data_IF_325229597700
#
_entry.id   IF_325229597700
#
_cell.length_a   1.000
_cell.length_b   1.000
_cell.length_c   1.000
_cell.angle_alpha   90.00
_cell.angle_beta   90.00
_cell.angle_gamma   90.00
#
_symmetry.space_group_name_H-M   'P 1'
#
loop_
_entity.id
_entity.type
_entity.pdbx_description
1 polymer ?
#
# COMPACT_ATOMS: atom_id res chain seq x y z
N UNK A 1 -13.95 -11.31 15.96
CA UNK A 1 -14.36 -11.90 14.21
C UNK A 1 -13.35 -12.22 14.14
N UNK A 2 -13.09 -13.53 12.75
CA UNK A 2 -12.68 -13.89 11.63
C UNK A 2 -12.07 -13.64 10.99
N UNK A 3 -10.72 -13.48 10.91
CA UNK A 3 -9.94 -13.32 9.04
C UNK A 3 -10.33 -14.56 8.63
N UNK A 4 -10.85 -14.87 7.49
CA UNK A 4 -10.40 -16.16 6.97
C UNK A 4 -9.45 -16.23 5.13
N UNK A 5 -8.52 -16.49 5.42
CA UNK A 5 -7.97 -16.79 3.80
C UNK A 5 -9.36 -17.26 2.28
N UNK A 6 -9.28 -16.49 1.26
CA UNK A 6 -10.14 -16.65 0.42
C UNK A 6 -10.81 -15.65 0.46
N UNK A 7 -12.05 -15.40 -0.83
CA UNK A 7 -13.01 -14.98 -1.45
C UNK A 7 -14.59 -14.84 -0.95
N UNK A 8 -14.80 -15.95 -0.16
CA UNK A 8 -15.63 -16.15 0.03
C UNK A 8 -16.43 -14.62 0.95
N UNK A 9 -18.28 -14.45 0.56
CA UNK A 9 -18.93 -13.50 1.56
C UNK A 9 -19.01 -13.46 2.90
N UNK A 10 -18.34 -12.41 3.16
CA UNK A 10 -18.40 -12.41 4.66
C UNK A 10 -19.57 -12.74 5.59
N UNK A 11 -20.05 -12.79 6.43
CA UNK A 11 -21.02 -12.91 8.07
C UNK A 11 -20.87 -12.35 8.68
N UNK A 12 -21.60 -12.23 9.77
CA UNK A 12 -21.80 -11.55 10.87
C UNK A 12 -20.56 -11.65 12.01
N UNK A 13 -19.57 -13.35 11.66
CA UNK A 13 -18.60 -13.45 12.63
C UNK A 13 -17.43 -13.69 11.77
N UNK A 14 -17.31 -13.63 10.62
CA UNK A 14 -16.22 -13.97 9.28
C UNK A 14 -16.49 -12.77 8.51
N UNK A 15 -15.01 -12.15 7.88
CA UNK A 15 -14.79 -11.73 6.80
C UNK A 15 -13.49 -12.44 6.29
N UNK A 16 -13.59 -12.51 4.78
CA UNK A 16 -12.68 -13.53 3.92
C UNK A 16 -11.65 -11.88 3.77
N UNK A 17 -10.38 -12.38 3.15
CA UNK A 17 -9.31 -11.69 2.57
C UNK A 17 -8.93 -12.62 1.23
N UNK A 18 -8.25 -12.10 0.47
CA UNK A 18 -7.84 -12.42 -1.00
C UNK A 18 -6.44 -12.72 -0.45
N UNK A 19 -5.41 -12.19 0.25
CA UNK A 19 -4.09 -12.68 0.83
C UNK A 19 -4.30 -13.86 1.45
N UNK A 20 -3.56 -15.18 1.11
CA UNK A 20 -3.71 -16.27 1.68
C UNK A 20 -2.53 -16.09 2.51
N UNK A 21 -1.75 -15.74 2.41
CA UNK A 21 -0.22 -15.43 3.46
C UNK A 21 -0.62 -14.76 4.81
N UNK A 22 -2.03 -14.05 4.72
CA UNK A 22 -2.05 -13.02 6.08
C UNK A 22 -2.27 -13.33 7.26
N UNK A 23 -2.11 -15.10 7.71
CA UNK A 23 -1.73 -15.74 8.45
C UNK A 23 -0.64 -15.84 9.04
N UNK A 24 0.44 -15.62 8.00
CA UNK A 24 2.04 -15.70 8.35
C UNK A 24 2.59 -14.43 8.19
N UNK A 25 2.19 -13.64 8.02
CA UNK A 25 2.37 -12.36 8.00
C UNK A 25 1.76 -11.45 9.58
N UNK A 26 0.90 -11.90 10.39
CA UNK A 26 0.76 -11.21 11.20
C UNK A 26 0.97 -12.07 12.59
N UNK A 27 1.19 -11.46 13.44
CA UNK A 27 0.95 -11.92 14.81
C UNK A 27 -0.05 -11.44 16.03
N UNK A 28 0.00 -11.89 17.02
CA UNK A 28 -1.22 -11.93 18.19
C UNK A 28 -0.46 -10.07 18.26
N UNK A 29 -1.48 -9.13 18.55
CA UNK A 29 -1.09 -7.82 18.83
C UNK A 29 -1.17 -6.88 17.48
N UNK A 30 -0.70 -7.48 16.25
CA UNK A 30 -0.81 -6.51 15.63
C UNK A 30 -2.40 -5.86 14.81
N UNK A 31 -2.43 -5.07 14.61
CA UNK A 31 -3.86 -4.15 14.06
C UNK A 31 -3.84 -4.43 12.69
N UNK A 32 -5.34 -4.90 12.03
CA UNK A 32 -5.54 -5.30 10.99
C UNK A 32 -6.29 -3.72 10.85
N UNK A 33 -6.32 -2.88 9.90
CA UNK A 33 -7.06 -1.31 9.36
C UNK A 33 -8.26 -2.33 8.09
N UNK A 34 -9.13 -1.42 8.53
CA UNK A 34 -9.87 -2.31 6.95
C UNK A 34 -10.81 -0.47 6.51
N UNK A 35 -11.36 -0.23 5.26
CA UNK A 35 -11.86 0.83 4.62
C UNK A 35 -10.80 2.23 5.10
N UNK A 36 -9.54 2.06 4.79
CA UNK A 36 -8.36 3.36 5.08
C UNK A 36 -8.62 3.78 6.09
N UNK A 37 -8.91 2.76 7.44
CA UNK A 37 -8.22 2.68 8.67
C UNK A 37 -9.91 2.98 9.23
N UNK A 38 -10.85 3.64 8.80
CA UNK A 38 -12.34 3.82 9.52
C UNK A 38 -12.71 2.61 10.74
N UNK A 39 -11.90 1.54 10.53
CA UNK A 39 -12.43 0.48 11.34
C UNK A 39 -11.01 -0.44 11.47
N UNK A 40 -10.74 -0.60 13.19
CA UNK A 40 -9.09 -1.23 13.57
C UNK A 40 -9.63 -2.43 13.94
N UNK A 41 -9.37 -4.08 13.66
CA UNK A 41 -9.12 -5.17 14.24
C UNK A 41 -7.77 -5.06 15.05
N UNK A 42 -7.65 -6.38 16.44
CA UNK A 42 -6.78 -6.14 16.71
C UNK A 42 -6.20 -8.14 16.66
N UNK A 43 -5.06 -8.40 16.46
CA UNK A 43 -5.16 -9.82 16.39
C UNK A 43 -4.89 -10.45 17.76
N UNK A 44 -5.76 -11.58 17.63
CA UNK A 44 -5.51 -12.22 19.10
C UNK A 44 -4.94 -13.70 19.14
N UNK A 45 -5.09 -14.11 18.06
CA UNK A 45 -4.30 -15.57 17.76
C UNK A 45 -4.27 -15.60 16.43
N UNK A 46 -3.36 -16.87 15.90
CA UNK A 46 -3.63 -17.11 14.88
C UNK A 46 -3.43 -18.48 14.80
N UNK A 47 -4.69 -19.64 14.09
CA UNK A 47 -5.16 -20.83 14.87
C UNK A 47 -4.19 -21.88 13.15
N UNK A 48 -3.78 -23.26 14.07
CA UNK A 48 -3.50 -23.91 12.92
C UNK A 48 -3.95 -24.06 11.52
N UNK A 49 -5.13 -23.82 11.41
CA UNK A 49 -6.35 -23.74 10.21
C UNK A 49 -6.39 -22.69 9.17
N UNK A 50 -5.29 -21.48 9.89
CA UNK A 50 -4.64 -20.26 9.06
C UNK A 50 -5.85 -19.28 9.42
N UNK A 51 -7.28 -19.30 10.08
CA UNK A 51 -7.75 -18.29 10.42
C UNK A 51 -7.22 -17.39 11.45
N UNK A 52 -7.42 -15.89 11.06
CA UNK A 52 -6.74 -15.07 11.56
C UNK A 52 -7.96 -14.65 12.83
N UNK A 53 -7.67 -14.88 14.29
CA UNK A 53 -8.99 -14.50 15.51
C UNK A 53 -8.17 -13.13 15.73
N UNK A 54 -9.73 -12.20 15.77
CA UNK A 54 -9.50 -10.67 16.37
C UNK A 54 -10.48 -10.30 17.31
N UNK A 55 -10.03 -9.22 17.62
CA UNK A 55 -10.92 -8.31 18.07
C UNK A 55 -11.61 -6.79 17.84
N UNK A 56 -12.46 -6.70 17.62
CA UNK A 56 -13.00 -5.64 16.67
C UNK A 56 -12.54 -4.35 17.88
N UNK A 57 -11.60 -3.37 17.91
CA UNK A 57 -10.95 -2.58 18.50
C UNK A 57 -12.05 -1.05 17.92
N UNK A 58 -12.01 -1.19 16.64
CA UNK A 58 -13.49 0.39 15.78
C UNK A 58 -13.74 -0.40 15.15
N UNK A 59 -15.49 -0.87 15.23
CA UNK A 59 -16.36 -1.26 14.65
C UNK A 59 -16.89 -0.21 13.49
N UNK A 60 -17.51 -1.02 12.47
CA UNK A 60 -18.84 -0.46 11.46
C UNK A 60 -19.12 -0.78 10.68
N UNK A 61 -19.67 -0.34 9.56
CA UNK A 61 -20.54 -0.91 8.37
C UNK A 61 -19.69 -1.24 7.63
N UNK A 62 -18.96 -2.44 7.17
CA UNK A 62 -17.98 -2.76 6.55
C UNK A 62 -18.36 -3.36 5.28
N UNK A 63 -18.13 -2.43 3.89
CA UNK A 63 -19.13 -2.73 2.64
C UNK A 63 -17.85 -3.58 1.90
N UNK A 64 -18.52 -4.53 1.00
CA UNK A 64 -17.64 -5.25 0.25
C UNK A 64 -16.43 -4.74 -0.66
N UNK A 65 -15.44 -5.41 -1.26
CA UNK A 65 -14.20 -5.16 -1.72
C UNK A 65 -13.31 -3.74 -1.11
N UNK A 66 -13.25 -3.53 0.31
CA UNK A 66 -12.33 -2.42 0.86
C UNK A 66 -11.36 -3.40 1.03
N UNK A 67 -10.52 -1.72 1.40
CA UNK A 67 -9.11 -2.61 1.63
C UNK A 67 -8.69 -3.01 3.03
N UNK A 68 -7.71 -3.28 3.03
CA UNK A 68 -6.91 -4.00 4.10
C UNK A 68 -5.60 -3.90 4.55
N UNK A 69 -5.43 -3.46 5.55
CA UNK A 69 -3.98 -2.64 5.63
C UNK A 69 -3.44 -3.10 6.95
N UNK A 70 -2.01 -3.93 6.84
CA UNK A 70 -1.64 -4.41 8.08
C UNK A 70 -0.27 -3.23 8.32
N UNK A 71 -0.60 -2.50 9.20
CA UNK A 71 0.76 -1.51 9.29
C UNK A 71 2.27 -1.70 10.46
N UNK A 72 1.30 -2.78 11.02
CA UNK A 72 2.75 -3.43 12.04
C UNK A 72 3.28 -4.65 11.35
N UNK A 73 2.88 -4.85 10.06
CA UNK A 73 3.73 -6.20 9.73
C UNK A 73 4.04 -5.99 8.39
N UNK A 74 5.26 -6.47 7.83
CA UNK A 74 5.92 -6.78 6.94
C UNK A 74 4.54 -8.00 5.69
N UNK A 75 4.47 -7.59 4.80
CA UNK A 75 3.49 -8.35 3.97
C UNK A 75 4.62 -8.49 2.68
N UNK A 76 3.60 -10.58 2.61
CA UNK A 76 4.67 -10.63 1.41
C UNK A 76 4.44 -10.98 0.25
N UNK A 77 3.25 -9.87 0.26
CA UNK A 77 3.14 -10.25 -1.44
C UNK A 77 3.64 -8.99 -2.08
N UNK A 78 3.93 -9.50 -2.96
CA UNK A 78 5.25 -8.94 -3.94
C UNK A 78 4.66 -7.32 -4.45
N UNK A 79 5.62 -6.61 -4.56
CA UNK A 79 5.36 -5.07 -5.64
C UNK A 79 4.18 -5.48 -6.68
N UNK A 80 5.25 -6.52 -7.00
CA UNK A 80 4.22 -6.91 -8.61
C UNK A 80 3.93 -8.04 -8.76
N UNK A 81 2.72 -8.17 -8.96
CA UNK A 81 1.66 -9.45 -8.70
C UNK A 81 1.30 -10.12 -10.33
N UNK A 82 1.09 -11.20 -10.35
CA UNK A 82 0.87 -12.20 -11.81
C UNK A 82 -0.17 -11.20 -12.54
N UNK A 83 -0.89 -10.49 -12.02
CA UNK A 83 -2.06 -9.74 -12.43
C UNK A 83 -1.40 -8.34 -12.87
N UNK A 84 -0.35 -7.42 -12.20
CA UNK A 84 -0.05 -6.60 -12.37
C UNK A 84 0.98 -6.71 -14.05
N UNK A 85 1.54 -7.71 -13.91
CA UNK A 85 2.63 -8.00 -15.40
C UNK A 85 1.54 -8.01 -16.26
N UNK A 86 0.79 -8.92 -15.97
CA UNK A 86 -0.52 -8.77 -17.50
C UNK A 86 -1.25 -7.39 -17.71
N UNK A 87 -1.42 -6.47 -16.66
CA UNK A 87 -1.80 -5.51 -16.91
C UNK A 87 -0.83 -4.44 -17.16
N UNK A 88 0.60 -4.49 -16.92
CA UNK A 88 1.72 -4.14 -17.57
C UNK A 88 1.63 -4.34 -19.14
N UNK A 89 1.98 -5.36 -19.41
CA UNK A 89 2.02 -5.84 -21.32
C UNK A 89 1.03 -5.02 -21.85
N UNK A 90 -0.74 -4.98 -21.32
CA UNK A 90 -1.43 -4.34 -22.21
C UNK A 90 -1.56 -3.27 -22.05
N UNK A 91 -0.58 -2.07 -20.66
CA UNK A 91 -0.88 -1.13 -21.00
C UNK A 91 0.52 -0.49 -21.52
N UNK A 92 1.55 -1.19 -21.78
CA UNK A 92 2.64 -0.89 -22.66
C UNK A 92 2.40 -1.13 -24.22
N UNK A 93 1.84 -1.85 -24.81
CA UNK A 93 1.13 -1.90 -25.65
C UNK A 93 0.47 -0.92 -26.62
N UNK A 94 -0.59 -0.47 -25.56
CA UNK A 94 -1.51 0.75 -25.44
C UNK A 94 -0.16 2.05 -25.66
N UNK A 95 0.98 1.72 -25.65
CA UNK A 95 1.92 3.38 -25.26
C UNK A 95 1.73 3.63 -24.61
N UNK A 96 1.34 3.51 -23.30
CA UNK A 96 2.06 4.67 -21.72
C UNK A 96 2.72 5.32 -21.83
N UNK A 97 3.18 6.18 -21.26
CA UNK A 97 3.71 7.64 -21.20
C UNK A 97 4.83 7.50 -19.91
N UNK A 98 4.57 6.83 -18.94
CA UNK A 98 5.00 6.39 -17.47
C UNK A 98 4.31 5.03 -16.99
N UNK A 99 5.01 4.33 -16.40
CA UNK A 99 4.60 3.52 -15.53
C UNK A 99 4.52 3.43 -14.38
N UNK A 100 3.42 3.25 -13.34
CA UNK A 100 3.78 3.81 -12.12
C UNK A 100 3.44 2.27 -10.55
N UNK A 101 4.33 2.16 -10.29
CA UNK A 101 4.62 0.61 -9.48
C UNK A 101 3.76 0.76 -7.52
N UNK A 102 2.59 0.37 -7.56
CA UNK A 102 2.53 1.15 -6.26
C UNK A 102 2.89 -0.03 -4.94
N UNK A 103 2.68 0.12 -3.70
CA UNK A 103 3.34 -0.37 -2.43
C UNK A 103 4.58 -1.04 -2.47
N UNK A 104 5.55 0.06 -3.13
CA UNK A 104 6.57 -0.55 -3.23
C UNK A 104 7.49 -0.35 -2.12
N UNK A 105 8.38 -0.79 -1.62
CA UNK A 105 9.18 -1.40 -0.31
C UNK A 105 10.74 -1.23 -0.22
N UNK A 106 11.28 -2.02 -1.59
CA UNK A 106 12.34 -1.58 -1.49
C UNK A 106 12.98 -1.24 -3.10
N UNK A 107 14.32 -1.26 -3.27
CA UNK A 107 14.74 -1.41 -4.56
C UNK A 107 14.72 -2.56 -5.42
N UNK A 108 14.70 -3.48 -4.82
CA UNK A 108 14.12 -4.94 -5.70
C UNK A 108 12.97 -4.96 -6.37
N UNK A 109 11.86 -4.48 -5.78
CA UNK A 109 10.84 -4.17 -5.95
C UNK A 109 10.52 -3.40 -7.93
N UNK A 110 11.64 -2.16 -7.55
CA UNK A 110 11.70 -1.58 -9.10
C UNK A 110 12.30 -2.80 -9.95
N UNK A 111 13.47 -3.14 -9.43
CA UNK A 111 14.55 -3.97 -10.46
C UNK A 111 13.98 -5.32 -10.84
N UNK A 112 12.69 -5.44 -10.29
CA UNK A 112 11.92 -6.89 -11.18
C UNK A 112 11.09 -6.43 -12.04
N UNK A 113 10.56 -4.88 -11.47
CA UNK A 113 9.68 -4.28 -12.83
C UNK A 113 10.34 -3.84 -13.90
N UNK A 114 11.76 -2.98 -13.50
CA UNK A 114 12.47 -3.16 -14.60
C UNK A 114 12.92 -4.27 -15.30
N UNK A 115 12.67 -5.84 -14.86
CA UNK A 115 13.38 -7.11 -15.83
C UNK A 115 12.28 -6.96 -16.90
N UNK A 116 11.35 -6.86 -16.07
CA UNK A 116 9.64 -7.26 -17.04
C UNK A 116 9.55 -6.32 -17.88
N UNK A 117 9.92 -5.10 -17.76
CA UNK A 117 9.57 -4.40 -18.73
C UNK A 117 10.59 -4.53 -19.81
N UNK A 118 12.04 -4.97 -19.71
CA UNK A 118 12.89 -4.68 -20.34
C UNK A 118 12.71 -6.41 -21.14
N UNK A 119 11.44 -7.44 -20.83
CA UNK A 119 11.25 -8.73 -21.45
C UNK A 119 10.19 -7.71 -22.76
N UNK A 120 9.32 -7.36 -22.48
CA UNK A 120 8.45 -6.38 -23.00
C UNK A 120 9.15 -5.49 -24.22
N UNK A 121 10.48 -5.21 -23.94
CA UNK A 121 10.57 -4.04 -25.16
C UNK A 121 11.29 -2.52 -24.63
N UNK A 122 10.42 -2.40 -23.70
CA UNK A 122 9.77 -1.29 -23.13
C UNK A 122 10.96 -0.25 -22.05
N UNK A 123 10.89 1.04 -22.08
CA UNK A 123 11.93 1.72 -21.33
C UNK A 123 11.29 3.11 -21.02
N UNK A 124 9.86 3.17 -20.72
CA UNK A 124 8.89 4.02 -20.60
C UNK A 124 9.71 3.98 -18.78
N UNK A 125 9.55 5.45 -18.58
CA UNK A 125 10.29 5.87 -17.23
C UNK A 125 9.48 5.31 -16.17
N UNK A 126 10.16 5.21 -14.76
CA UNK A 126 8.98 4.43 -13.58
C UNK A 126 9.02 5.70 -12.27
N UNK A 127 7.81 5.28 -11.73
CA UNK A 127 7.50 6.38 -10.68
C UNK A 127 7.16 5.33 -10.17
N UNK A 128 8.05 5.21 -8.67
CA UNK A 128 7.49 4.42 -7.28
C UNK A 128 6.38 5.04 -6.70
N UNK A 129 5.70 4.77 -6.21
CA UNK A 129 4.64 4.58 -5.54
C UNK A 129 5.13 4.84 -3.86
N UNK A 130 5.63 5.93 -3.35
CA UNK A 130 5.71 5.64 -1.35
C UNK A 130 4.07 6.24 -0.76
N UNK A 131 4.27 4.40 -0.28
CA UNK A 131 2.73 4.23 0.43
C UNK A 131 3.23 3.56 1.43
N UNK A 132 4.24 2.91 2.03
CA UNK A 132 4.87 1.86 3.28
C UNK A 132 5.69 2.30 3.68
N UNK A 133 5.69 2.21 5.18
CA UNK A 133 6.94 2.73 5.75
C UNK A 133 8.48 1.98 5.54
N UNK A 134 8.28 0.87 5.15
CA UNK A 134 9.60 0.28 4.30
C UNK A 134 10.07 1.37 3.09
N UNK A 135 8.94 2.09 2.61
CA UNK A 135 9.87 2.75 0.91
C UNK A 135 9.88 3.84 1.28
N UNK A 136 10.15 4.39 2.45
CA UNK A 136 10.35 5.43 3.38
C UNK A 136 12.13 5.19 4.18
N UNK A 137 12.36 4.23 4.61
CA UNK A 137 13.38 3.63 4.97
C UNK A 137 14.38 2.75 4.00
N UNK A 138 14.18 2.95 3.11
CA UNK A 138 14.86 2.46 1.88
C UNK A 138 14.86 3.56 0.51
N UNK A 139 14.36 4.58 0.92
CA UNK A 139 14.29 6.02 -0.19
C UNK A 139 15.27 6.11 -0.81
N UNK A 140 16.44 5.92 -0.18
CA UNK A 140 17.79 6.41 -0.80
C UNK A 140 18.07 5.78 -1.90
N UNK A 141 17.78 4.24 -1.66
CA UNK A 141 18.07 3.15 -2.93
C UNK A 141 17.07 3.10 -3.56
N UNK A 142 15.82 3.43 -3.44
CA UNK A 142 14.92 3.52 -4.47
C UNK A 142 15.05 4.75 -5.34
N UNK A 143 14.93 6.41 -5.01
CA UNK A 143 15.31 7.44 -5.81
C UNK A 143 16.76 6.95 -6.83
N UNK A 144 17.54 5.77 -6.54
CA UNK A 144 18.70 5.58 -7.76
C UNK A 144 18.38 4.85 -8.43
N UNK A 145 17.07 4.08 -8.67
CA UNK A 145 16.00 3.53 -9.61
C UNK A 145 15.12 3.66 -10.60
N UNK A 146 14.47 4.66 -10.30
CA UNK A 146 13.37 5.59 -10.61
C UNK A 146 13.26 7.05 -11.21
N UNK A 147 12.67 7.15 -12.45
CA UNK A 147 12.42 8.41 -12.69
C UNK A 147 11.85 9.27 -12.05
N UNK A 148 10.83 9.05 -11.51
CA UNK A 148 10.13 9.74 -10.22
C UNK A 148 9.69 8.75 -9.40
N UNK A 149 9.26 9.51 -8.45
CA UNK A 149 8.51 9.26 -7.29
C UNK A 149 6.98 9.79 -7.00
N UNK A 150 5.98 9.12 -6.24
CA UNK A 150 4.89 9.67 -5.77
C UNK A 150 4.42 9.53 -4.43
N UNK A 151 4.24 10.71 -3.76
CA UNK A 151 3.83 10.55 -2.40
C UNK A 151 2.54 10.12 -2.31
N UNK A 152 2.25 9.13 -1.89
CA UNK A 152 0.37 8.57 -2.20
C UNK A 152 0.15 9.03 -0.78
N UNK A 153 -0.07 10.14 -0.06
CA UNK A 153 -0.86 10.49 0.89
C UNK A 153 -1.68 9.64 1.87
N UNK A 154 -2.44 9.28 1.08
CA UNK A 154 -4.02 8.71 1.11
C UNK A 154 -3.62 6.99 1.94
N UNK A 155 -2.94 6.57 1.11
CA UNK A 155 -2.50 5.25 1.41
C UNK A 155 -1.58 5.19 2.67
N UNK A 156 -0.31 6.00 2.30
CA UNK A 156 0.74 6.38 3.15
C UNK A 156 0.22 6.65 4.79
N UNK A 157 -0.70 7.53 4.91
CA UNK A 157 -1.57 7.80 5.75
C UNK A 157 -1.95 6.74 6.81
N UNK A 158 -2.80 5.70 6.06
CA UNK A 158 -3.21 4.51 6.82
C UNK A 158 -1.83 3.51 7.12
N UNK A 159 -1.14 3.41 6.60
CA UNK A 159 0.75 2.77 7.00
C UNK A 159 1.44 3.68 8.52
N UNK A 160 1.36 4.98 8.32
CA UNK A 160 2.20 5.79 9.51
C UNK A 160 1.59 6.20 10.58
N UNK A 161 0.00 6.84 10.04
CA UNK A 161 -1.21 7.70 10.85
C UNK A 161 -0.93 9.19 10.02
N UNK A 162 -2.05 9.98 10.07
CA UNK A 162 -2.04 11.57 9.29
C UNK A 162 -1.22 12.28 10.36
N UNK A 163 -0.66 12.36 11.52
CA UNK A 163 -0.01 13.18 11.79
C UNK A 163 1.36 13.03 11.51
N UNK A 164 1.82 11.87 10.68
CA UNK A 164 3.34 11.68 10.42
C UNK A 164 3.27 12.19 8.74
N UNK A 165 2.37 12.26 8.09
CA UNK A 165 2.58 12.44 6.96
C UNK A 165 2.96 13.59 6.21
N UNK A 166 2.71 14.82 7.18
CA UNK A 166 3.28 15.98 6.77
C UNK A 166 4.94 16.20 6.69
N UNK A 167 5.08 15.62 7.84
CA UNK A 167 6.86 15.71 7.76
C UNK A 167 7.65 14.40 6.94
N UNK A 168 7.00 13.38 7.07
CA UNK A 168 7.57 12.84 6.02
C UNK A 168 7.34 13.00 4.48
N UNK A 169 6.32 13.31 3.88
CA UNK A 169 6.08 14.12 2.81
C UNK A 169 7.18 15.38 2.71
N UNK A 170 7.33 16.37 3.47
CA UNK A 170 8.59 17.03 3.33
C UNK A 170 10.12 16.22 3.39
N UNK A 171 10.20 15.53 3.84
CA UNK A 171 11.55 14.54 3.68
C UNK A 171 11.92 13.49 2.61
N UNK A 172 10.57 13.42 2.30
CA UNK A 172 10.51 12.58 0.69
C UNK A 172 10.73 13.44 -0.41
N UNK A 173 10.28 15.02 -0.66
CA UNK A 173 10.36 15.96 -1.62
C UNK A 173 11.75 16.36 -1.52
N UNK A 174 12.17 16.29 0.11
CA UNK A 174 14.23 17.07 -0.28
C UNK A 174 14.84 15.94 -0.87
N UNK A 175 14.42 14.26 -0.49
CA UNK A 175 15.48 13.38 -0.87
C UNK A 175 15.47 13.42 -2.17
N UNK A 176 14.18 14.00 -2.95
CA UNK A 176 13.88 13.43 -4.40
C UNK A 176 14.30 14.37 -5.05
N UNK A 177 14.17 15.96 -4.61
CA UNK A 177 14.96 17.12 -5.07
C UNK A 177 16.54 17.17 -4.75
N UNK A 178 16.67 16.72 -3.61
CA UNK A 178 18.54 16.51 -3.94
C UNK A 178 19.29 15.92 -4.95
N UNK A 179 18.28 14.99 -5.58
CA UNK A 179 18.95 14.04 -6.86
C UNK A 179 18.40 14.20 -7.93
N UNK A 180 17.59 15.10 -8.38
CA UNK A 180 16.98 15.68 -9.06
C UNK A 180 15.86 14.59 -10.04
N UNK A 181 15.24 13.56 -9.24
CA UNK A 181 14.19 13.11 -9.51
C UNK A 181 12.75 14.13 -8.99
N UNK A 182 11.93 13.51 -10.45
CA UNK A 182 10.16 13.93 -10.23
C UNK A 182 9.82 13.49 -9.32
N UNK A 183 8.82 14.55 -8.26
CA UNK A 183 8.07 14.31 -7.34
C UNK A 183 6.48 14.39 -7.65
N UNK A 184 5.28 13.44 -7.15
CA UNK A 184 4.07 13.73 -7.43
C UNK A 184 3.96 14.03 -6.25
N UNK A 185 2.52 14.96 -6.14
CA UNK A 185 2.26 14.44 -4.12
C UNK A 185 0.56 14.54 -4.50
N UNK A 186 0.51 13.46 -4.38
CA UNK A 186 -1.01 12.97 -4.69
C UNK A 186 -2.21 12.86 -3.36
N UNK A 187 -3.19 13.07 -3.67
CA UNK A 187 -4.64 12.78 -3.09
C UNK A 187 -4.66 14.78 -2.64
N UNK A 188 -6.33 14.69 -2.49
CA UNK A 188 -6.42 16.29 -2.17
C UNK A 188 -5.97 17.19 -0.73
N UNK A 189 -5.57 17.70 -0.79
CA UNK A 189 -5.23 18.62 0.40
C UNK A 189 -6.35 19.52 1.47
N UNK A 190 -6.45 19.05 2.01
CA UNK A 190 -7.51 19.77 3.21
C UNK A 190 -8.80 20.09 2.38
N UNK A 191 -9.19 19.70 1.21
CA UNK A 191 -10.61 19.60 0.69
C UNK A 191 -11.71 19.60 1.92
N UNK A 192 -11.00 18.32 2.58
CA UNK A 192 -12.71 17.92 3.31
C UNK A 192 -12.68 19.01 4.03
N UNK A 193 -11.74 19.41 4.61
CA UNK A 193 -11.80 20.54 5.73
C UNK A 193 -12.64 21.98 5.71
N UNK A 194 -13.04 21.75 4.00
CA UNK A 194 -14.32 22.82 3.48
C UNK A 194 -15.57 23.03 4.08
N UNK A 195 -15.90 21.52 5.34
CA UNK A 195 -16.76 20.83 5.85
C UNK A 195 -16.94 20.39 7.02
N UNK A 196 -15.70 19.81 6.99
CA UNK A 196 -15.25 18.90 8.24
C UNK A 196 -14.04 19.44 9.12
N UNK A 197 -14.62 19.93 10.42
CA UNK A 197 -13.19 19.99 11.53
C UNK A 197 -12.48 19.39 11.33
N UNK A 198 -11.69 18.42 10.48
CA UNK A 198 -10.92 17.49 10.94
C UNK A 198 -10.74 16.66 9.24
N UNK A 199 -9.11 16.85 8.62
CA UNK A 199 -9.30 16.25 7.25
C UNK A 199 -9.73 14.73 7.29
N UNK A 200 -10.15 14.00 6.50
CA UNK A 200 -10.53 12.97 5.83
C UNK A 200 -9.34 12.08 5.19
N UNK A 201 -8.17 12.57 4.72
CA UNK A 201 -6.72 12.13 4.19
C UNK A 201 -5.89 12.97 4.48
N UNK A 202 -4.88 12.79 4.77
CA UNK A 202 -3.72 13.83 5.05
C UNK A 202 -3.13 14.38 3.92
#
# INVERSE_FOLDING_TARGET
>A
LRVLPGTAPGKDDFISCNHVGLADDVKAGDRILLDDGLMELRVESVGSDRVVHTVVVVGGTLKPRKGMNVPDSVVSIPALTDKDRRDLAGGLELGVDYVALSFVQTRQDILDLKAEMAKLGSKAPIIAKIEKPQAIDNLHEILGEVDGIMVARGDLAVEVGNYRVPVLQKQILRQSNDRGVLDIVATQMLESMTSNPRPTRA
#
